data_IF_678624177756
#
_entry.id   IF_678624177756
#
_cell.length_a   1.000
_cell.length_b   1.000
_cell.length_c   1.000
_cell.angle_alpha   90.00
_cell.angle_beta   90.00
_cell.angle_gamma   90.00
#
_symmetry.space_group_name_H-M   'P 1'
#
loop_
_entity.id
_entity.type
_entity.pdbx_description
1 polymer ?
#
# COMPACT_ATOMS: atom_id res chain seq x y z
N UNK A 1 -1.34 -22.39 14.33
CA UNK A 1 -2.93 -21.71 13.96
C UNK A 1 -3.02 -20.89 15.06
N UNK A 2 -2.58 -20.29 15.13
CA UNK A 2 -2.60 -19.36 16.73
C UNK A 2 -3.39 -17.84 16.04
N UNK A 3 -3.84 -17.27 17.46
CA UNK A 3 -5.04 -16.73 17.11
C UNK A 3 -5.37 -15.49 16.35
N UNK A 4 -6.10 -14.95 15.41
CA UNK A 4 -6.85 -13.80 15.06
C UNK A 4 -7.12 -12.83 16.21
N UNK A 5 -6.68 -11.82 17.13
CA UNK A 5 -7.09 -11.63 18.30
C UNK A 5 -6.87 -10.25 17.64
N UNK A 6 -7.80 -9.83 16.63
CA UNK A 6 -8.38 -8.31 16.42
C UNK A 6 -9.83 -7.89 17.36
N UNK A 7 -10.02 -7.82 18.04
CA UNK A 7 -11.09 -7.22 18.27
C UNK A 7 -11.53 -5.64 18.63
N UNK A 8 -11.35 -5.27 16.68
CA UNK A 8 -12.44 -4.02 16.95
C UNK A 8 -12.86 -4.09 15.94
N UNK A 9 -14.60 -3.47 15.97
CA UNK A 9 -15.44 -3.90 15.02
C UNK A 9 -15.09 -3.13 14.09
N UNK A 10 -14.18 -3.49 13.35
CA UNK A 10 -13.88 -2.16 12.12
C UNK A 10 -14.87 -2.70 10.90
N UNK A 11 -16.09 -2.09 10.98
CA UNK A 11 -17.25 -2.46 10.16
C UNK A 11 -17.06 -2.15 8.31
N UNK A 12 -16.16 -1.75 8.19
CA UNK A 12 -15.30 -1.87 6.87
C UNK A 12 -14.51 -2.85 6.45
N UNK A 13 -14.25 -4.09 7.27
CA UNK A 13 -13.62 -4.80 7.51
C UNK A 13 -14.82 -6.14 6.82
N UNK A 14 -16.13 -5.87 7.16
CA UNK A 14 -17.04 -6.58 6.65
C UNK A 14 -17.72 -6.50 5.30
N UNK A 15 -18.55 -7.19 4.87
CA UNK A 15 -19.58 -6.93 3.56
C UNK A 15 -20.08 -5.10 3.82
N UNK A 16 -20.25 -4.27 2.90
CA UNK A 16 -19.95 -5.09 1.26
C UNK A 16 -18.31 -4.64 1.00
N UNK A 17 -17.74 -4.04 1.75
CA UNK A 17 -16.45 -2.92 1.59
C UNK A 17 -14.96 -4.04 1.77
N UNK A 18 -15.33 -4.72 2.99
CA UNK A 18 -13.86 -5.21 3.32
C UNK A 18 -12.92 -5.30 2.75
N UNK A 19 -12.37 -3.69 3.27
CA UNK A 19 -10.97 -3.56 2.65
C UNK A 19 -9.77 -4.69 2.10
N UNK A 20 -9.89 -5.59 3.47
CA UNK A 20 -8.36 -6.63 3.56
C UNK A 20 -8.72 -7.78 2.72
N UNK A 21 -9.25 -8.04 2.39
CA UNK A 21 -9.72 -9.37 1.54
C UNK A 21 -10.39 -9.16 0.07
N UNK A 22 -11.21 -7.62 -0.12
CA UNK A 22 -12.18 -7.36 -1.44
C UNK A 22 -10.64 -7.25 -2.44
N UNK A 23 -11.03 -8.15 -3.92
CA UNK A 23 -10.15 -7.97 -5.16
C UNK A 23 -10.11 -6.52 -5.03
N UNK A 24 -8.51 -6.14 -5.70
CA UNK A 24 -8.24 -4.55 -5.88
C UNK A 24 -7.44 -5.00 -7.28
N UNK A 25 -8.02 -3.94 -8.12
CA UNK A 25 -7.15 -3.59 -9.23
C UNK A 25 -6.97 -2.49 -10.19
N UNK A 26 -6.36 -1.49 -9.04
CA UNK A 26 -5.24 -0.72 -8.91
C UNK A 26 -4.46 -0.91 -9.62
N UNK A 27 -3.26 0.72 -9.88
CA UNK A 27 -2.28 0.36 -10.58
C UNK A 27 -1.24 -0.81 -9.88
N UNK A 28 -1.05 -0.72 -8.29
CA UNK A 28 -0.15 -1.03 -7.48
C UNK A 28 -0.40 -2.58 -7.58
N UNK A 29 -1.85 -3.17 -7.11
CA UNK A 29 -2.21 -4.34 -7.49
C UNK A 29 -1.35 -5.25 -8.70
N UNK A 30 -1.77 -4.60 -9.86
CA UNK A 30 -1.36 -4.15 -11.21
C UNK A 30 -0.15 -5.07 -11.30
N UNK A 31 0.87 -3.69 -10.35
CA UNK A 31 2.06 -4.34 -10.71
C UNK A 31 3.07 -5.16 -9.63
N UNK A 32 1.77 -5.62 -8.65
CA UNK A 32 2.31 -6.36 -7.48
C UNK A 32 2.02 -7.91 -8.05
N UNK A 33 0.89 -8.17 -9.09
CA UNK A 33 0.97 -9.22 -10.01
C UNK A 33 2.40 -9.59 -11.04
N UNK A 34 2.71 -7.74 -11.46
CA UNK A 34 3.69 -8.33 -12.68
C UNK A 34 5.23 -8.82 -11.91
N UNK A 35 5.52 -8.00 -10.50
CA UNK A 35 6.61 -8.37 -9.87
C UNK A 35 6.74 -10.02 -9.20
N UNK A 36 5.58 -10.27 -8.83
CA UNK A 36 5.01 -11.78 -8.42
C UNK A 36 5.70 -12.64 -9.71
N UNK A 37 5.12 -12.14 -10.76
CA UNK A 37 5.09 -13.41 -12.16
C UNK A 37 7.31 -13.07 -12.68
N UNK A 38 7.41 -12.73 -12.06
CA UNK A 38 9.18 -12.21 -12.41
C UNK A 38 9.02 -10.91 -14.05
N UNK A 39 7.73 -10.38 -14.24
CA UNK A 39 7.59 -9.87 -15.85
C UNK A 39 8.39 -8.54 -15.32
N UNK A 40 8.72 -7.79 -13.81
CA UNK A 40 9.35 -6.62 -13.63
C UNK A 40 10.15 -6.82 -12.52
N UNK A 41 10.68 -6.14 -12.96
CA UNK A 41 11.89 -5.92 -11.02
C UNK A 41 12.22 -4.86 -10.98
N UNK A 42 11.92 -4.54 -9.70
CA UNK A 42 12.55 -3.02 -9.40
C UNK A 42 13.96 -3.18 -8.61
N UNK A 43 14.37 -1.80 -8.97
CA UNK A 43 16.02 -1.47 -9.42
C UNK A 43 15.77 -0.95 -7.60
N UNK A 44 16.47 -1.76 -7.12
CA UNK A 44 17.03 -1.47 -5.64
C UNK A 44 18.35 0.02 -5.76
N UNK A 45 18.27 0.86 -4.69
CA UNK A 45 19.23 1.70 -5.09
C UNK A 45 19.49 2.12 -3.08
N UNK A 46 21.25 2.38 -3.03
CA UNK A 46 21.56 2.80 -1.40
C UNK A 46 20.60 3.87 -0.85
N UNK A 47 20.66 5.15 -0.95
CA UNK A 47 19.88 6.27 -0.48
C UNK A 47 18.25 5.95 -0.54
N UNK A 48 17.46 5.23 -1.42
CA UNK A 48 15.83 5.45 -1.64
C UNK A 48 15.77 3.87 -1.90
N UNK A 49 15.93 2.94 -1.78
CA UNK A 49 15.76 1.52 -1.76
C UNK A 49 15.13 1.56 -3.02
N UNK A 50 13.97 0.64 -3.09
CA UNK A 50 13.13 0.47 -4.19
C UNK A 50 12.32 1.72 -4.93
N UNK A 51 11.83 2.78 -4.12
CA UNK A 51 11.28 3.74 -3.86
C UNK A 51 10.92 4.81 -5.27
N UNK A 52 11.99 5.12 -6.07
CA UNK A 52 12.42 5.60 -7.39
C UNK A 52 11.78 4.81 -8.27
N UNK A 53 12.20 3.18 -8.52
CA UNK A 53 11.63 2.26 -9.26
C UNK A 53 10.33 2.18 -9.50
N UNK A 54 10.05 1.76 -7.44
CA UNK A 54 8.36 1.84 -7.99
C UNK A 54 7.78 3.49 -8.59
N UNK A 55 8.32 4.58 -8.28
CA UNK A 55 7.29 5.58 -8.87
C UNK A 55 7.34 6.07 -10.28
N UNK A 56 9.19 4.97 -10.98
CA UNK A 56 9.14 5.57 -12.26
C UNK A 56 8.12 4.20 -12.51
N UNK A 57 7.77 3.08 -12.32
CA UNK A 57 6.67 2.12 -12.99
C UNK A 57 5.56 2.22 -13.02
N UNK A 58 5.18 3.26 -11.63
CA UNK A 58 3.43 3.74 -11.60
C UNK A 58 3.01 5.15 -12.69
N UNK A 59 4.50 5.37 -13.21
CA UNK A 59 4.32 6.87 -13.82
C UNK A 59 3.71 8.01 -12.60
N UNK A 60 4.63 8.00 -11.67
CA UNK A 60 4.65 9.05 -10.86
C UNK A 60 6.04 9.78 -11.03
N UNK A 61 5.62 10.98 -11.02
CA UNK A 61 6.74 11.76 -10.78
C UNK A 61 7.70 12.04 -9.58
N UNK A 62 8.64 12.39 -9.32
CA UNK A 62 8.76 12.01 -8.07
C UNK A 62 9.16 13.94 -7.44
N UNK A 63 8.27 14.71 -8.12
CA UNK A 63 8.27 15.85 -7.91
C UNK A 63 6.81 16.35 -7.52
N UNK A 64 5.80 15.47 -7.69
CA UNK A 64 4.61 15.64 -7.46
C UNK A 64 4.33 14.69 -5.71
N UNK A 65 5.23 14.75 -5.36
CA UNK A 65 5.52 14.08 -3.43
C UNK A 65 5.09 15.26 -2.79
N UNK A 66 4.02 15.49 -2.27
CA UNK A 66 3.94 16.61 -1.57
C UNK A 66 3.54 15.56 -0.25
N UNK A 67 3.86 16.27 1.19
CA UNK A 67 3.70 15.75 2.11
C UNK A 67 2.70 16.68 2.87
N UNK A 68 1.39 15.67 2.88
CA UNK A 68 0.13 16.19 3.86
C UNK A 68 0.13 16.06 5.04
N UNK A 69 0.64 17.70 5.89
CA UNK A 69 0.51 17.72 7.41
C UNK A 69 -0.68 18.27 7.24
N UNK A 70 -1.65 17.00 8.11
CA UNK A 70 -3.13 17.15 8.67
C UNK A 70 -3.35 17.33 9.99
N UNK A 71 -3.44 18.66 10.56
CA UNK A 71 -3.90 18.13 12.31
C UNK A 71 -4.63 17.27 13.07
N UNK A 72 -5.22 16.87 11.96
CA UNK A 72 -6.27 15.65 12.55
C UNK A 72 -5.93 14.45 11.58
N UNK A 73 -5.06 14.25 11.53
CA UNK A 73 -4.24 12.79 11.03
C UNK A 73 -4.93 11.69 12.40
N UNK A 74 -5.85 11.53 11.86
CA UNK A 74 -6.59 10.24 13.24
C UNK A 74 -5.78 8.94 13.41
N UNK A 75 -4.74 8.99 14.31
CA UNK A 75 -4.25 8.04 14.60
C UNK A 75 -5.16 6.45 15.19
N UNK A 76 -5.60 6.33 14.86
CA UNK A 76 -7.09 5.39 15.46
C UNK A 76 -6.42 4.08 16.20
N UNK A 77 -4.90 4.32 16.96
CA UNK A 77 -4.75 3.48 17.49
C UNK A 77 -3.55 4.78 18.28
N UNK A 78 -3.75 4.72 19.71
CA UNK A 78 -2.13 5.37 20.85
C UNK A 78 -1.72 4.08 20.40
N UNK A 79 0.09 4.22 20.23
CA UNK A 79 0.87 3.94 20.60
C UNK A 79 1.30 3.83 22.09
#
# INVERSE_FOLDING_TARGET
MAPKLFTQNQSFERAPINYHEAEVFDPVSKLAVKIKSDEIELQYEEDFGYLRSFLKTLDISISSQALVFSKTSLQLQRI
#
